data_IF_727540182457
#
_entry.id   IF_727540182457
#
_cell.length_a   1.000
_cell.length_b   1.000
_cell.length_c   1.000
_cell.angle_alpha   90.00
_cell.angle_beta   90.00
_cell.angle_gamma   90.00
#
_symmetry.space_group_name_H-M   'P 1'
#
loop_
_entity.id
_entity.type
_entity.pdbx_description
1 polymer ?
#
# COMPACT_ATOMS: atom_id res chain seq x y z
N UNK A 1 24.45 -32.56 -13.51
CA UNK A 1 24.58 -32.32 -12.27
C UNK A 1 24.18 -30.38 -12.41
N UNK A 2 23.44 -29.82 -12.24
CA UNK A 2 23.28 -28.44 -12.51
C UNK A 2 21.53 -28.41 -13.60
N UNK A 3 20.47 -29.30 -12.68
CA UNK A 3 19.12 -28.46 -13.06
C UNK A 3 18.42 -28.96 -11.49
N UNK A 4 18.20 -28.25 -10.96
CA UNK A 4 17.82 -27.57 -9.68
C UNK A 4 17.39 -26.51 -9.38
N UNK A 5 16.47 -25.40 -9.85
CA UNK A 5 16.57 -24.21 -9.40
C UNK A 5 14.72 -23.43 -10.11
N UNK A 6 13.94 -24.29 -10.66
CA UNK A 6 12.73 -23.83 -11.03
C UNK A 6 11.69 -24.98 -10.01
N UNK A 7 12.03 -24.15 -8.89
CA UNK A 7 10.48 -24.74 -8.42
C UNK A 7 10.21 -23.86 -6.87
N UNK A 8 10.01 -22.83 -6.72
CA UNK A 8 9.53 -22.06 -5.56
C UNK A 8 8.17 -21.64 -5.41
N UNK A 9 7.08 -21.80 -5.02
CA UNK A 9 5.94 -21.42 -4.81
C UNK A 9 5.09 -21.31 -5.97
N UNK A 10 4.17 -22.34 -6.17
CA UNK A 10 3.21 -22.34 -7.07
C UNK A 10 2.00 -23.11 -6.87
N UNK A 11 1.86 -23.05 -5.64
CA UNK A 11 0.71 -23.62 -4.65
C UNK A 11 0.12 -23.13 -3.19
N UNK A 12 -0.50 -22.07 -3.26
CA UNK A 12 -1.33 -22.56 -2.02
C UNK A 12 -2.20 -21.04 -2.12
N UNK A 13 -1.54 -20.06 -3.19
CA UNK A 13 -2.27 -18.39 -3.18
C UNK A 13 -3.95 -18.51 -3.91
N UNK A 14 -4.55 -18.86 -4.35
CA UNK A 14 -5.70 -19.06 -4.53
C UNK A 14 -6.84 -18.88 -3.68
N UNK A 15 -6.58 -19.36 -2.68
CA UNK A 15 -7.52 -19.35 -1.47
C UNK A 15 -7.81 -17.88 -0.76
N UNK A 16 -6.37 -17.99 -0.12
CA UNK A 16 -6.05 -16.74 1.06
C UNK A 16 -6.51 -15.47 -0.19
N UNK A 17 -6.41 -14.76 -1.51
CA UNK A 17 -6.89 -14.07 -1.87
C UNK A 17 -8.51 -14.07 -2.21
N UNK A 18 -9.11 -14.88 -2.46
CA UNK A 18 -10.74 -14.99 -2.21
C UNK A 18 -10.81 -14.52 -0.83
N UNK A 19 -10.54 -15.49 0.33
CA UNK A 19 -10.84 -15.08 1.35
C UNK A 19 -10.66 -13.59 1.94
N UNK A 20 -8.96 -13.01 1.57
CA UNK A 20 -8.85 -11.49 1.63
C UNK A 20 -9.87 -10.89 0.73
N UNK A 21 -10.73 -11.05 -0.40
CA UNK A 21 -11.82 -10.20 -0.75
C UNK A 21 -12.77 -10.12 -0.45
N UNK A 22 -13.34 -11.50 0.33
CA UNK A 22 -14.33 -11.49 1.40
C UNK A 22 -14.12 -10.56 2.30
N UNK A 23 -13.46 -10.67 3.35
CA UNK A 23 -12.91 -9.19 4.08
C UNK A 23 -13.12 -8.09 3.87
N UNK A 24 -12.78 -7.97 2.81
CA UNK A 24 -12.70 -6.43 1.93
C UNK A 24 -14.41 -6.05 1.96
N UNK A 25 -15.07 -6.81 1.48
CA UNK A 25 -16.59 -6.13 1.32
C UNK A 25 -17.61 -6.35 3.24
N UNK A 26 -17.20 -6.97 3.68
CA UNK A 26 -17.46 -7.30 5.49
C UNK A 26 -16.72 -5.69 6.19
N UNK A 27 -15.52 -5.28 5.74
CA UNK A 27 -15.22 -4.24 6.44
C UNK A 27 -15.77 -2.93 5.53
N UNK A 28 -15.50 -3.05 4.40
CA UNK A 28 -16.33 -1.71 3.76
C UNK A 28 -17.90 -1.83 4.45
N UNK A 29 -18.66 -2.85 4.53
CA UNK A 29 -19.77 -2.83 5.11
C UNK A 29 -20.09 -1.94 6.72
N UNK A 30 -19.14 -2.50 7.10
CA UNK A 30 -18.82 -1.84 8.17
C UNK A 30 -18.52 -0.34 8.59
N UNK A 31 -17.37 -0.11 8.08
CA UNK A 31 -17.31 1.54 7.67
C UNK A 31 -18.99 2.39 7.29
N UNK A 32 -19.69 1.53 6.13
CA UNK A 32 -21.01 2.33 5.79
C UNK A 32 -21.76 2.27 7.00
N UNK A 33 -21.86 1.12 7.88
CA UNK A 33 -22.87 1.31 9.16
C UNK A 33 -22.40 1.75 10.39
N UNK A 34 -20.79 2.60 9.99
CA UNK A 34 -20.12 3.26 11.25
C UNK A 34 -21.28 4.15 12.03
N UNK A 35 -22.07 3.98 13.36
CA UNK A 35 -22.47 4.57 14.47
C UNK A 35 -21.86 6.10 14.98
N UNK A 36 -20.70 6.32 14.61
CA UNK A 36 -20.36 7.91 14.99
C UNK A 36 -20.33 8.70 13.82
N UNK A 37 -20.80 8.26 12.89
CA UNK A 37 -21.49 8.81 11.41
C UNK A 37 -23.18 8.66 10.95
N UNK A 38 -23.86 10.02 10.96
CA UNK A 38 -25.47 10.29 10.52
C UNK A 38 -25.00 10.40 8.80
N UNK A 39 -25.37 8.67 8.52
CA UNK A 39 -24.90 8.65 7.17
C UNK A 39 -26.70 9.13 6.24
N UNK A 40 -26.60 10.03 4.94
CA UNK A 40 -27.54 9.63 3.79
C UNK A 40 -27.14 8.87 3.38
N UNK A 41 -28.46 8.41 2.53
CA UNK A 41 -28.05 8.09 1.28
C UNK A 41 -26.70 8.26 0.14
N UNK A 42 -26.85 9.94 -0.02
CA UNK A 42 -25.62 9.91 -0.56
C UNK A 42 -23.96 10.17 -0.63
N UNK A 43 -24.50 10.41 0.99
CA UNK A 43 -23.09 9.95 1.64
C UNK A 43 -22.32 8.58 1.85
N UNK A 44 -23.68 7.58 1.73
CA UNK A 44 -23.46 6.32 1.54
C UNK A 44 -22.99 5.72 0.37
N UNK A 45 -23.19 6.10 -0.54
CA UNK A 45 -23.02 5.57 -2.52
C UNK A 45 -21.60 6.65 -2.49
N UNK A 46 -21.36 7.99 -1.95
CA UNK A 46 -20.46 7.97 -2.35
C UNK A 46 -19.35 7.55 -1.37
N UNK A 47 -18.79 7.49 0.35
CA UNK A 47 -17.78 6.51 0.07
C UNK A 47 -17.91 4.86 -0.52
N UNK A 48 -19.29 4.43 -0.42
CA UNK A 48 -18.91 2.98 -1.22
C UNK A 48 -17.83 2.86 -2.62
N UNK A 49 -18.64 3.79 -3.56
CA UNK A 49 -18.09 4.23 -4.22
C UNK A 49 -16.15 4.72 -4.61
N UNK A 50 -16.00 5.80 -3.49
CA UNK A 50 -14.94 6.28 -3.14
C UNK A 50 -14.11 4.76 -2.58
N UNK A 51 -14.39 4.22 -1.66
CA UNK A 51 -13.63 3.14 -1.26
C UNK A 51 -13.22 1.27 -2.46
N UNK A 52 -14.57 1.68 -3.27
CA UNK A 52 -14.16 0.29 -4.56
C UNK A 52 -13.44 1.20 -5.26
N UNK A 53 -13.33 2.18 -5.72
CA UNK A 53 -12.32 2.95 -6.56
C UNK A 53 -11.10 3.24 -6.05
N UNK A 54 -10.73 3.56 -4.99
CA UNK A 54 -9.02 4.18 -4.61
C UNK A 54 -8.35 2.57 -3.58
N UNK A 55 -9.40 1.43 -2.86
CA UNK A 55 -8.55 0.67 -2.42
C UNK A 55 -8.58 -0.81 -3.14
N UNK A 56 -9.20 -0.99 -3.88
CA UNK A 56 -9.74 -2.15 -5.14
C UNK A 56 -8.51 -1.63 -6.06
N UNK A 57 -8.20 -2.43 -6.85
CA UNK A 57 -7.74 -2.99 -8.27
C UNK A 57 -6.21 -2.91 -8.03
N UNK A 58 -5.30 -2.92 -6.70
CA UNK A 58 -4.13 -3.01 -6.90
C UNK A 58 -3.95 -4.95 -7.01
N UNK A 59 -2.52 -4.98 -6.52
CA UNK A 59 -1.77 -6.81 -6.48
C UNK A 59 -2.30 -7.28 -4.82
N UNK A 60 -2.67 -5.91 -4.15
CA UNK A 60 -2.71 -6.35 -3.05
C UNK A 60 -1.64 -7.36 -2.24
N UNK A 61 -0.02 -6.77 -2.78
CA UNK A 61 0.73 -7.78 -2.01
C UNK A 61 1.33 -7.07 -0.89
N UNK A 62 1.31 -5.70 -0.31
CA UNK A 62 1.70 -5.51 0.89
C UNK A 62 0.06 -6.00 2.15
N UNK A 63 -1.04 -6.17 2.16
CA UNK A 63 -1.77 -6.67 2.76
C UNK A 63 -1.36 -8.08 2.83
N UNK A 64 -1.33 -9.05 1.83
CA UNK A 64 -1.28 -10.29 1.52
C UNK A 64 -0.06 -10.65 2.12
N UNK A 65 0.90 -10.25 2.54
CA UNK A 65 2.40 -10.08 3.40
C UNK A 65 2.24 -10.02 4.51
N UNK A 66 0.88 -9.61 4.98
CA UNK A 66 0.68 -10.03 6.56
C UNK A 66 0.19 -11.11 6.79
N UNK A 67 -0.64 -11.65 5.84
CA UNK A 67 -1.15 -12.87 6.21
C UNK A 67 0.29 -14.25 6.37
N UNK A 68 0.74 -14.34 4.87
CA UNK A 68 1.84 -14.81 4.74
C UNK A 68 3.30 -14.89 6.01
N UNK A 69 3.20 -13.60 6.23
CA UNK A 69 4.62 -13.73 7.41
C UNK A 69 3.75 -14.43 8.99
N UNK A 70 2.88 -13.75 8.94
CA UNK A 70 1.75 -14.61 9.68
C UNK A 70 2.09 -16.07 9.87
N UNK A 71 1.43 -16.68 8.59
CA UNK A 71 1.87 -17.95 8.59
C UNK A 71 3.03 -18.66 8.83
N UNK A 72 4.32 -17.93 8.34
CA UNK A 72 5.32 -18.60 8.68
C UNK A 72 5.87 -18.47 9.90
N UNK A 73 6.14 -17.32 10.60
CA UNK A 73 5.95 -16.96 11.83
C UNK A 73 5.34 -18.33 12.83
N UNK A 74 3.69 -18.87 12.50
CA UNK A 74 3.47 -19.74 13.32
C UNK A 74 3.75 -21.20 12.73
N UNK A 75 4.72 -21.06 11.49
CA UNK A 75 4.95 -22.45 10.85
C UNK A 75 3.59 -23.42 10.79
N UNK A 76 2.69 -22.50 10.10
CA UNK A 76 1.58 -23.07 9.70
C UNK A 76 1.19 -22.77 8.08
N UNK A 77 0.74 -24.20 7.60
CA UNK A 77 0.28 -23.41 5.87
C UNK A 77 -1.26 -23.15 6.28
N UNK A 78 -2.01 -22.76 6.76
CA UNK A 78 -3.43 -22.87 7.21
C UNK A 78 -3.73 -22.13 9.07
N UNK A 79 -4.36 -20.83 8.85
CA UNK A 79 -4.79 -20.50 9.84
C UNK A 79 -6.09 -20.42 10.49
N UNK A 80 -6.30 -20.21 11.34
CA UNK A 80 -7.92 -20.45 11.85
C UNK A 80 -8.74 -19.61 11.88
N UNK A 81 -9.71 -19.43 11.45
CA UNK A 81 -10.80 -18.43 10.73
C UNK A 81 -10.76 -17.33 11.32
N UNK A 82 -10.41 -17.03 12.90
CA UNK A 82 -10.43 -15.85 13.20
C UNK A 82 -8.95 -15.03 13.28
N UNK A 83 -7.50 -15.93 13.71
CA UNK A 83 -6.25 -15.78 12.85
C UNK A 83 -6.33 -14.79 11.62
N UNK A 84 -7.03 -15.80 10.48
CA UNK A 84 -7.61 -15.42 9.18
C UNK A 84 -8.21 -14.01 9.12
N UNK A 85 -8.72 -14.01 9.67
CA UNK A 85 -9.77 -12.73 9.83
C UNK A 85 -9.37 -11.47 10.22
N UNK A 86 -8.36 -11.95 11.43
CA UNK A 86 -7.17 -10.68 11.90
C UNK A 86 -6.04 -10.02 11.07
N UNK A 87 -5.65 -11.38 10.55
CA UNK A 87 -4.34 -10.85 9.63
C UNK A 87 -4.74 -10.39 8.66
N UNK A 88 -6.35 -10.72 7.63
CA UNK A 88 -6.66 -9.61 6.55
C UNK A 88 -7.12 -8.48 7.03
N UNK A 89 -7.77 -8.60 8.32
CA UNK A 89 -8.07 -7.20 8.54
C UNK A 89 -6.77 -6.17 8.63
N UNK A 90 -5.57 -6.44 9.48
CA UNK A 90 -4.34 -5.31 9.20
C UNK A 90 -3.98 -5.62 7.88
N UNK A 91 -4.36 -6.44 6.99
CA UNK A 91 -3.23 -6.12 5.83
C UNK A 91 -4.53 -5.67 5.08
N UNK A 92 -5.82 -5.63 5.17
CA UNK A 92 -6.59 -4.16 4.57
C UNK A 92 -6.38 -3.17 5.32
N UNK A 93 -5.91 -2.90 6.48
CA UNK A 93 -5.45 -1.73 7.01
C UNK A 93 -4.34 -0.63 6.56
N UNK A 94 -3.67 -1.98 6.08
CA UNK A 94 -2.43 -1.03 5.19
C UNK A 94 -2.53 -0.87 3.40
N UNK A 95 -3.30 -1.49 2.95
CA UNK A 95 -4.24 -1.50 1.97
C UNK A 95 -4.63 0.08 1.81
N UNK A 96 -5.36 0.29 3.22
CA UNK A 96 -6.20 1.75 2.96
C UNK A 96 -5.12 3.00 3.46
N UNK A 97 -4.44 2.59 4.44
CA UNK A 97 -3.22 3.33 4.45
C UNK A 97 -2.69 3.85 2.75
N UNK A 98 -2.42 2.59 2.19
CA UNK A 98 -1.38 2.82 0.39
C UNK A 98 -2.40 3.43 -0.18
N UNK A 99 -3.73 3.14 -0.21
CA UNK A 99 -5.09 4.16 -0.79
C UNK A 99 -5.19 5.64 -0.75
N UNK A 100 -5.14 6.21 0.79
CA UNK A 100 -4.95 7.21 1.25
C UNK A 100 -3.53 7.82 0.45
N UNK A 101 -2.44 7.28 0.63
CA UNK A 101 -1.17 8.27 0.14
C UNK A 101 -1.40 8.25 -1.31
N UNK A 102 -1.91 7.63 -1.72
CA UNK A 102 -1.65 7.47 -3.74
C UNK A 102 -3.22 8.29 -3.93
N UNK A 103 -4.05 8.72 -3.36
CA UNK A 103 -4.85 9.97 -3.88
C UNK A 103 -3.93 10.82 -3.34
N UNK A 104 -3.69 11.11 -2.49
CA UNK A 104 -2.79 12.44 -2.21
C UNK A 104 -1.71 12.54 -3.62
N UNK A 105 -0.88 11.77 -3.28
CA UNK A 105 0.21 11.24 -4.09
C UNK A 105 -0.14 11.80 -5.25
N UNK A 106 -0.63 11.74 -5.90
CA UNK A 106 -1.94 11.46 -7.41
C UNK A 106 -2.34 13.30 -7.71
N UNK A 107 -2.81 13.99 -6.51
CA UNK A 107 -2.86 15.08 -6.84
C UNK A 107 -1.60 16.44 -6.42
N UNK A 108 -0.66 15.56 -5.67
CA UNK A 108 0.44 16.40 -5.64
C UNK A 108 1.19 16.31 -6.67
N UNK A 109 1.51 15.42 -7.46
CA UNK A 109 2.19 14.94 -8.88
C UNK A 109 1.77 14.94 -10.26
N UNK A 110 0.24 15.86 -9.77
CA UNK A 110 -1.01 16.02 -11.09
C UNK A 110 -0.74 15.01 -11.84
N UNK A 111 -1.02 13.66 -11.40
CA UNK A 111 -1.40 13.11 -12.08
C UNK A 111 -2.76 11.98 -12.97
N UNK A 112 -2.45 11.40 -14.06
CA UNK A 112 -3.19 11.35 -15.12
C UNK A 112 -4.28 9.71 -14.89
N UNK A 113 -3.60 9.00 -14.38
CA UNK A 113 -3.92 7.54 -14.68
C UNK A 113 -3.45 6.71 -13.02
N UNK A 114 -3.95 5.80 -12.24
CA UNK A 114 -3.58 4.87 -11.51
C UNK A 114 -4.46 3.60 -11.71
N UNK A 115 -4.15 2.40 -11.63
CA UNK A 115 -4.44 1.15 -11.87
C UNK A 115 -5.22 1.11 -12.79
N UNK A 116 -5.20 1.57 -14.28
CA UNK A 116 -5.42 1.12 -14.99
C UNK A 116 -6.73 2.54 -15.60
N UNK A 117 -7.49 3.41 -14.67
CA UNK A 117 -8.22 4.40 -14.43
C UNK A 117 -7.95 5.62 -14.17
N UNK A 118 -8.23 6.77 -14.42
CA UNK A 118 -8.15 8.10 -14.45
C UNK A 118 -8.28 8.33 -12.75
N UNK A 119 -7.22 9.06 -12.03
CA UNK A 119 -7.14 9.33 -10.98
C UNK A 119 -8.20 9.71 -10.53
N UNK A 120 -8.46 9.87 -8.66
CA UNK A 120 -9.73 9.75 -8.50
C UNK A 120 -10.30 11.43 -8.29
N UNK A 121 -9.22 12.27 -8.28
CA UNK A 121 -9.45 13.55 -8.21
C UNK A 121 -9.88 14.28 -9.99
N UNK A 122 -9.54 13.15 -10.93
CA UNK A 122 -9.76 13.22 -12.02
C UNK A 122 -10.94 13.04 -12.59
N UNK A 123 -11.73 12.20 -11.57
CA UNK A 123 -13.23 11.34 -12.34
C UNK A 123 -13.84 12.94 -11.84
N UNK A 124 -14.93 12.97 -12.68
CA UNK A 124 -16.24 14.09 -12.86
C UNK A 124 -16.88 14.02 -11.40
N UNK A 125 -16.63 15.49 -11.21
CA UNK A 125 -17.39 16.14 -9.97
C UNK A 125 -16.67 15.37 -8.65
N UNK A 126 -15.32 14.91 -8.50
CA UNK A 126 -14.37 14.69 -7.37
C UNK A 126 -13.70 15.63 -7.06
N UNK A 127 -12.84 16.42 -8.54
CA UNK A 127 -12.10 17.81 -7.92
C UNK A 127 -11.33 17.22 -6.92
N UNK A 128 -10.97 18.13 -6.42
CA UNK A 128 -10.18 18.73 -4.82
C UNK A 128 -11.11 18.25 -3.48
N UNK A 129 -12.37 17.42 -3.97
CA UNK A 129 -13.00 16.72 -3.04
C UNK A 129 -12.36 15.46 -2.58
N UNK A 130 -11.71 14.53 -3.24
CA UNK A 130 -10.04 13.48 -3.49
C UNK A 130 -9.66 13.86 -1.75
N UNK A 131 -8.93 15.43 -1.47
CA UNK A 131 -8.42 15.54 -0.35
C UNK A 131 -8.96 15.15 1.28
N UNK A 132 -9.98 15.62 0.96
CA UNK A 132 -11.07 14.80 1.90
C UNK A 132 -11.82 13.66 1.80
N UNK A 133 -11.35 12.99 0.98
CA UNK A 133 -12.08 11.08 0.76
C UNK A 133 -10.73 11.30 1.22
N UNK A 134 -9.48 11.52 1.02
CA UNK A 134 -8.29 10.81 1.47
C UNK A 134 -8.34 10.60 3.08
N UNK A 135 -8.85 12.04 3.36
CA UNK A 135 -8.48 11.94 4.91
C UNK A 135 -9.56 10.97 5.50
N UNK A 136 -10.85 10.85 4.92
CA UNK A 136 -12.21 9.56 5.39
C UNK A 136 -11.05 7.98 4.94
N UNK A 137 -10.55 8.04 3.99
CA UNK A 137 -9.43 6.59 4.05
C UNK A 137 -8.60 6.09 5.31
N UNK A 138 -7.69 7.60 5.84
CA UNK A 138 -6.89 7.72 6.94
C UNK A 138 -7.44 7.27 7.96
N UNK A 139 -8.97 8.01 8.04
CA UNK A 139 -9.57 7.58 9.24
C UNK A 139 -10.09 6.45 9.55
N UNK A 140 -10.64 5.70 8.29
CA UNK A 140 -11.07 4.56 8.68
C UNK A 140 -10.26 3.27 8.98
N UNK A 141 -8.49 3.11 8.87
CA UNK A 141 -7.47 2.59 9.85
C UNK A 141 -7.66 2.37 11.09
N UNK A 142 -8.38 3.57 11.84
CA UNK A 142 -8.35 3.83 12.89
C UNK A 142 -9.90 3.43 13.48
N UNK A 143 -10.57 3.06 12.67
CA UNK A 143 -12.37 2.90 12.89
C UNK A 143 -11.82 1.26 12.88
N UNK A 144 -11.50 0.46 12.01
CA UNK A 144 -11.54 -1.07 11.82
C UNK A 144 -10.39 -1.26 13.48
N UNK A 145 -9.38 -0.92 13.02
CA UNK A 145 -8.66 -1.05 14.36
C UNK A 145 -9.38 -0.85 15.84
N UNK A 146 -9.91 0.19 16.22
CA UNK A 146 -11.00 0.07 17.10
C UNK A 146 -11.83 -1.36 17.07
N UNK A 147 -12.44 -1.21 16.18
CA UNK A 147 -13.70 -2.51 15.72
C UNK A 147 -13.33 -4.15 15.85
N UNK A 148 -12.19 -3.94 15.22
CA UNK A 148 -11.36 -5.50 15.88
C UNK A 148 -10.60 -5.54 16.33
N UNK A 149 -9.61 -4.50 17.47
CA UNK A 149 -8.56 -4.89 17.85
C UNK A 149 -8.32 -4.32 19.00
N UNK A 150 -9.63 -3.68 19.79
CA UNK A 150 -9.76 -2.79 20.70
C UNK A 150 -9.63 -3.42 22.42
N UNK A 151 -10.05 -4.85 22.35
CA UNK A 151 -10.12 -6.03 23.25
C UNK A 151 -8.66 -6.78 23.25
N UNK A 152 -7.94 -6.37 22.07
CA UNK A 152 -6.48 -7.12 22.43
C UNK A 152 -5.02 -7.16 23.15
N UNK A 153 -4.25 -7.71 23.26
CA UNK A 153 -3.27 -7.01 24.45
C UNK A 153 -2.57 -5.70 23.64
N UNK A 154 -2.53 -6.17 22.58
CA UNK A 154 -1.49 -5.29 21.21
C UNK A 154 -2.00 -4.31 21.00
N UNK A 155 -2.99 -4.07 21.18
CA UNK A 155 -3.95 -2.62 20.41
C UNK A 155 -3.18 -1.69 20.75
N UNK A 156 -2.39 -0.76 21.32
CA UNK A 156 -2.23 0.53 21.75
C UNK A 156 -0.70 0.51 20.88
N UNK A 157 0.22 -1.04 20.57
CA UNK A 157 0.87 -0.77 19.75
C UNK A 157 0.76 -1.04 18.16
N UNK A 158 -0.34 -1.66 17.98
CA UNK A 158 -0.97 -1.57 16.80
C UNK A 158 -1.46 0.13 16.44
N UNK A 159 -2.07 0.95 16.92
CA UNK A 159 -2.04 2.27 17.02
C UNK A 159 -0.84 2.68 16.99
N UNK A 160 0.12 2.27 17.93
CA UNK A 160 1.49 3.40 17.64
C UNK A 160 1.99 2.87 16.31
N UNK A 161 2.21 1.73 15.87
CA UNK A 161 3.18 1.93 14.54
C UNK A 161 2.18 1.95 13.47
N UNK A 162 0.80 2.35 12.92
CA UNK A 162 -0.06 2.44 12.30
C UNK A 162 0.26 4.10 12.28
N UNK A 163 0.43 4.88 13.52
CA UNK A 163 0.45 6.32 13.77
C UNK A 163 2.07 6.61 12.39
N UNK A 164 3.47 5.87 13.61
CA UNK A 164 4.49 6.06 13.41
C UNK A 164 4.52 5.81 12.30
N UNK A 165 4.61 4.78 11.49
CA UNK A 165 4.51 4.73 9.82
C UNK A 165 3.64 5.23 9.05
N UNK A 166 2.89 6.16 9.28
CA UNK A 166 2.23 7.07 8.59
C UNK A 166 3.38 8.34 8.40
N UNK A 167 3.65 8.69 9.80
CA UNK A 167 4.31 10.10 10.30
C UNK A 167 5.70 9.76 9.48
N UNK A 168 6.64 8.40 9.23
CA UNK A 168 7.29 8.30 8.79
C UNK A 168 7.44 8.30 7.44
N UNK A 169 6.08 7.73 6.40
CA UNK A 169 5.54 8.09 5.32
C UNK A 169 5.57 9.37 4.43
N UNK A 170 4.90 10.21 5.48
CA UNK A 170 4.28 11.60 5.40
C UNK A 170 5.66 12.42 5.37
N UNK A 171 6.75 11.96 5.99
CA UNK A 171 7.86 12.66 6.18
C UNK A 171 8.32 12.45 5.09
N UNK A 172 8.39 11.15 4.60
CA UNK A 172 9.36 10.76 3.50
C UNK A 172 8.41 11.52 2.22
N UNK A 173 7.19 12.00 1.80
CA UNK A 173 6.66 12.66 0.57
C UNK A 173 7.16 13.78 1.04
N UNK A 174 7.15 14.78 2.14
CA UNK A 174 7.74 15.68 2.39
C UNK A 174 9.34 16.05 1.87
N UNK A 175 9.84 15.09 1.88
CA UNK A 175 11.40 15.04 1.76
C UNK A 175 11.22 15.27 0.17
N UNK A 176 10.55 14.38 -0.48
CA UNK A 176 10.05 14.15 -1.95
C UNK A 176 9.84 15.54 -2.39
N UNK A 177 9.12 15.97 -2.01
CA UNK A 177 8.21 17.26 -2.58
C UNK A 177 9.12 18.36 -2.57
N UNK A 178 9.62 18.37 -1.76
CA UNK A 178 10.55 20.17 -1.13
C UNK A 178 12.13 19.71 -2.31
N UNK A 179 12.19 18.87 -2.47
CA UNK A 179 13.99 18.26 -3.14
C UNK A 179 13.32 18.37 -4.68
N UNK A 180 11.96 17.80 -5.23
CA UNK A 180 12.12 17.77 -6.85
C UNK A 180 10.78 19.13 -7.09
N UNK A 181 10.69 20.50 -6.41
CA UNK A 181 9.47 21.25 -6.01
C UNK A 181 10.06 22.53 -7.75
N UNK A 182 8.66 22.95 -8.20
CA UNK A 182 8.76 23.04 -9.42
C UNK A 182 8.93 24.65 -9.30
N UNK A 183 9.85 24.54 -9.56
CA UNK A 183 10.52 26.53 -9.76
C UNK A 183 12.14 26.48 -9.62
N UNK A 184 12.77 25.37 -8.89
CA UNK A 184 13.97 25.61 -8.67
C UNK A 184 14.43 24.15 -9.06
N UNK A 185 15.25 24.04 -10.17
CA UNK A 185 15.73 22.97 -10.71
C UNK A 185 17.46 22.67 -10.27
N UNK A 186 17.73 22.77 -9.53
CA UNK A 186 18.72 23.00 -9.00
C UNK A 186 19.26 20.80 -9.02
N UNK A 187 20.31 20.95 -10.25
CA UNK A 187 20.32 19.50 -9.81
C UNK A 187 21.39 18.75 -8.93
N UNK A 188 21.98 19.99 -8.26
CA UNK A 188 23.08 19.65 -7.02
C UNK A 188 22.24 18.99 -6.17
N UNK A 189 20.91 19.69 -5.24
CA UNK A 189 19.81 18.87 -4.25
C UNK A 189 20.14 17.29 -4.67
N UNK A 190 20.14 16.92 -5.92
CA UNK A 190 19.49 15.49 -5.74
C UNK A 190 21.34 14.53 -5.99
N UNK A 191 21.71 13.80 -4.93
CA UNK A 191 22.51 12.94 -4.08
C UNK A 191 21.95 11.79 -3.55
N UNK A 192 22.38 10.95 -3.48
CA UNK A 192 22.40 9.46 -3.38
C UNK A 192 21.93 9.60 -1.92
N UNK A 193 22.27 10.20 -0.93
CA UNK A 193 22.00 10.20 0.59
C UNK A 193 20.49 10.46 0.71
N UNK A 194 20.10 11.84 0.02
CA UNK A 194 18.76 12.39 -0.28
C UNK A 194 17.61 11.25 -0.90
N UNK A 195 18.36 10.95 -1.84
CA UNK A 195 17.34 9.45 -2.64
C UNK A 195 17.22 8.73 -1.73
N UNK A 196 18.01 7.83 -1.24
CA UNK A 196 18.20 6.75 0.19
C UNK A 196 16.80 7.19 0.97
N UNK A 197 17.39 8.57 1.61
CA UNK A 197 16.35 8.90 2.78
C UNK A 197 14.75 9.23 2.26
N UNK A 198 14.27 9.17 1.15
CA UNK A 198 13.42 9.45 0.47
C UNK A 198 12.58 8.31 0.58
N UNK A 199 13.31 7.47 -0.28
CA UNK A 199 12.69 5.75 -0.22
C UNK A 199 12.49 5.40 0.76
N UNK A 200 13.60 5.01 2.09
CA UNK A 200 13.74 4.71 3.56
C UNK A 200 12.11 5.09 4.14
N UNK A 201 12.37 6.19 4.11
CA UNK A 201 11.02 7.12 4.33
C UNK A 201 9.63 6.97 4.03
N UNK A 202 9.29 7.45 2.47
CA UNK A 202 8.34 7.33 1.31
C UNK A 202 7.94 6.10 1.30
N UNK A 203 8.57 4.92 1.34
CA UNK A 203 7.86 3.70 1.01
C UNK A 203 8.42 2.21 1.89
N UNK A 204 9.77 2.39 2.46
CA UNK A 204 10.39 1.10 2.91
C UNK A 204 9.73 0.48 4.28
N UNK A 205 8.99 2.02 5.33
CA UNK A 205 8.67 1.37 6.02
C UNK A 205 7.41 0.35 5.96
N UNK A 206 6.37 1.55 5.08
CA UNK A 206 4.77 1.48 5.47
C UNK A 206 4.88 -0.10 4.34
N UNK A 207 5.60 -0.40 3.40
CA UNK A 207 5.93 -1.31 2.08
C UNK A 207 6.38 -2.66 2.31
N UNK A 208 7.23 -2.74 3.42
CA UNK A 208 7.95 -4.00 3.86
C UNK A 208 7.77 -4.14 5.71
N UNK A 209 8.50 -3.25 6.06
CA UNK A 209 8.82 -3.38 7.74
C UNK A 209 6.94 -3.60 8.11
N UNK A 210 6.13 -2.64 7.79
CA UNK A 210 4.71 -2.64 8.59
C UNK A 210 4.22 -4.01 8.68
N UNK A 211 4.34 -4.61 7.04
CA UNK A 211 3.07 -6.26 7.30
C UNK A 211 4.19 -6.66 8.15
N UNK A 212 5.05 -7.25 8.39
CA UNK A 212 5.49 -8.22 9.03
C UNK A 212 5.70 -7.64 10.71
N UNK A 213 5.70 -6.12 10.98
CA UNK A 213 5.15 -5.65 12.18
C UNK A 213 3.83 -5.93 12.77
N UNK A 214 2.84 -6.15 11.94
CA UNK A 214 1.48 -6.68 12.33
C UNK A 214 1.79 -8.05 12.29
N UNK A 215 2.11 -8.53 11.64
CA UNK A 215 2.06 -10.30 11.85
C UNK A 215 2.82 -10.69 13.37
N UNK A 216 4.00 -9.67 13.53
CA UNK A 216 5.03 -10.09 15.03
C UNK A 216 3.92 -9.68 16.30
N UNK A 217 3.02 -8.27 16.22
CA UNK A 217 1.99 -8.30 16.96
C UNK A 217 1.32 -8.86 17.25
N UNK A 218 0.86 -9.56 15.67
CA UNK A 218 -0.36 -10.72 15.63
C UNK A 218 -0.07 -12.05 16.54
N UNK A 219 1.18 -12.53 16.37
CA UNK A 219 1.61 -13.45 17.01
C UNK A 219 2.10 -13.44 18.39
N UNK A 220 1.61 -12.05 19.50
CA UNK A 220 1.92 -11.64 20.82
C UNK A 220 3.62 -11.54 21.05
N UNK A 221 4.04 -11.06 19.68
CA UNK A 221 5.59 -10.54 19.88
C UNK A 221 5.72 -9.12 20.37
N UNK A 222 7.05 -8.59 21.30
CA UNK A 222 7.23 -7.23 21.32
C UNK A 222 8.50 -6.72 20.31
N UNK A 223 7.95 -5.48 19.75
CA UNK A 223 8.43 -4.97 18.50
C UNK A 223 9.84 -4.43 18.81
N UNK A 224 10.20 -4.05 20.18
CA UNK A 224 11.54 -3.59 20.53
C UNK A 224 12.54 -4.74 20.52
N UNK A 225 12.05 -6.44 20.53
CA UNK A 225 13.07 -7.46 20.17
C UNK A 225 13.54 -7.63 18.72
N UNK A 226 12.91 -6.90 18.02
CA UNK A 226 13.31 -7.11 15.99
C UNK A 226 13.50 -5.77 15.69
N UNK A 227 14.72 -5.32 16.54
CA UNK A 227 15.14 -4.35 15.30
C UNK A 227 15.90 -4.85 14.23
N UNK A 228 17.24 -5.68 14.59
CA UNK A 228 17.80 -6.24 13.21
C UNK A 228 16.63 -6.72 11.87
N UNK A 229 15.39 -7.04 12.88
CA UNK A 229 14.19 -7.58 11.18
C UNK A 229 13.91 -5.87 10.54
N UNK A 230 13.98 -4.99 11.31
CA UNK A 230 13.36 -3.86 10.75
C UNK A 230 14.46 -3.38 9.86
N UNK A 231 15.69 -3.34 10.34
CA UNK A 231 16.80 -3.09 9.47
C UNK A 231 16.91 -3.55 8.21
N UNK A 232 16.83 -4.86 8.30
CA UNK A 232 16.46 -5.74 6.71
C UNK A 232 15.76 -5.42 6.23
N UNK A 233 14.18 -5.34 6.33
CA UNK A 233 12.93 -4.70 5.81
C UNK A 233 12.99 -3.58 5.27
N UNK A 234 13.67 -2.49 5.73
CA UNK A 234 14.18 -1.16 5.57
C UNK A 234 15.15 -0.96 4.00
N UNK A 235 16.36 -1.78 4.36
CA UNK A 235 17.27 -2.07 2.81
C UNK A 235 16.71 -2.76 1.86
N UNK A 236 15.68 -3.83 1.84
CA UNK A 236 15.17 -4.69 1.22
C UNK A 236 13.80 -3.53 0.40
N UNK A 237 13.49 -2.83 1.22
CA UNK A 237 12.30 -1.95 0.69
C UNK A 237 13.33 -0.53 0.05
N UNK A 238 14.38 0.13 0.52
CA UNK A 238 15.22 0.58 -0.39
C UNK A 238 15.15 0.12 -1.73
N UNK A 239 15.74 -1.46 -1.81
CA UNK A 239 16.19 -2.01 -3.20
C UNK A 239 15.01 -2.22 -3.75
N UNK A 240 13.78 -2.56 -3.35
CA UNK A 240 12.79 -2.48 -4.34
C UNK A 240 12.20 -1.23 -4.82
N UNK A 241 12.77 0.05 -4.26
CA UNK A 241 12.28 1.12 -4.80
C UNK A 241 13.36 1.69 -6.12
N UNK A 242 14.55 1.34 -5.73
CA UNK A 242 15.49 1.46 -6.97
C UNK A 242 15.13 0.37 -8.14
N UNK A 243 14.91 -0.21 -7.96
CA UNK A 243 14.32 -1.73 -9.35
C UNK A 243 13.15 -0.71 -9.90
N UNK A 244 12.00 -0.22 -9.15
CA UNK A 244 10.90 0.54 -9.39
C UNK A 244 10.99 2.08 -10.49
N UNK A 245 12.12 2.20 -10.02
CA UNK A 245 12.42 3.33 -10.31
C UNK A 245 13.07 2.75 -11.62
N UNK A 246 14.02 2.15 -11.92
CA UNK A 246 14.58 1.78 -13.12
C UNK A 246 13.35 1.21 -14.18
N UNK A 247 12.68 0.85 -13.85
CA UNK A 247 11.34 0.04 -14.42
C UNK A 247 10.44 0.90 -14.85
N UNK A 248 10.23 2.28 -14.33
CA UNK A 248 9.22 3.59 -14.54
C UNK A 248 10.17 4.26 -15.35
N UNK A 249 11.78 4.57 -15.09
CA UNK A 249 12.47 4.93 -16.47
C UNK A 249 12.19 4.38 -17.67
N UNK A 250 12.79 2.89 -18.12
CA UNK A 250 12.48 2.06 -18.96
C UNK A 250 11.29 2.49 -19.82
N UNK A 251 9.77 2.70 -18.92
CA UNK A 251 8.79 2.86 -19.82
C UNK A 251 8.52 4.32 -20.07
N UNK A 252 8.84 5.26 -19.42
CA UNK A 252 9.23 6.19 -20.08
C UNK A 252 9.28 7.13 -21.09
N UNK A 253 11.24 5.91 -21.51
CA UNK A 253 12.03 5.93 -22.49
C UNK A 253 11.23 5.19 -23.72
N UNK A 254 10.72 4.25 -23.20
CA UNK A 254 10.38 3.55 -24.60
C UNK A 254 9.09 4.55 -25.00
N UNK A 255 8.05 4.62 -24.38
CA UNK A 255 7.17 5.73 -24.64
C UNK A 255 7.50 7.15 -25.64
N UNK A 256 8.49 7.48 -25.23
CA UNK A 256 9.20 8.68 -25.93
C UNK A 256 9.95 8.24 -27.38
N UNK A 257 10.35 6.86 -27.33
CA UNK A 257 11.17 6.49 -28.54
C UNK A 257 10.15 6.64 -29.30
N UNK A 258 8.64 5.85 -28.83
CA UNK A 258 7.53 5.81 -29.60
C UNK A 258 6.88 6.91 -30.25
N UNK A 259 7.02 7.95 -29.83
CA UNK A 259 6.28 9.44 -29.64
C UNK A 259 7.38 9.81 -30.86
N UNK A 260 8.85 9.65 -31.18
CA UNK A 260 9.67 9.53 -32.32
C UNK A 260 9.38 8.85 -33.69
N UNK A 261 8.85 7.94 -33.50
CA UNK A 261 8.96 6.76 -34.73
C UNK A 261 7.46 6.15 -34.66
N UNK A 262 6.84 6.53 -35.72
CA UNK A 262 4.94 6.14 -36.20
C UNK A 262 4.73 4.97 -36.53
N UNK A 263 6.23 4.19 -36.75
CA UNK A 263 5.82 2.47 -37.07
C UNK A 263 5.81 1.58 -36.12
N UNK A 264 6.06 1.76 -35.12
CA UNK A 264 6.18 1.14 -33.90
C UNK A 264 4.80 1.14 -33.26
N UNK A 265 3.82 -0.34 -32.94
CA UNK A 265 2.18 -0.40 -32.61
C UNK A 265 2.64 -0.72 -30.71
N UNK A 266 2.34 0.49 -30.14
CA UNK A 266 1.88 -0.17 -28.60
C UNK A 266 1.60 -1.48 -27.92
N UNK A 267 0.78 -2.11 -29.19
CA UNK A 267 0.19 -3.72 -28.95
C UNK A 267 1.30 -4.70 -28.73
N UNK A 268 2.05 -5.02 -29.18
CA UNK A 268 3.05 -5.67 -29.41
C UNK A 268 4.22 -5.84 -27.71
N UNK A 269 3.83 -4.97 -27.19
CA UNK A 269 3.99 -5.18 -25.17
C UNK A 269 3.42 -5.39 -24.55
N UNK A 270 1.81 -5.75 -24.70
CA UNK A 270 0.68 -5.79 -23.18
C UNK A 270 0.55 -7.12 -23.06
N UNK A 271 1.85 -7.80 -23.57
CA UNK A 271 1.59 -9.11 -23.39
C UNK A 271 2.30 -10.56 -22.81
N UNK A 272 3.70 -9.92 -22.03
CA UNK A 272 4.64 -10.56 -21.74
C UNK A 272 5.23 -9.82 -20.25
N UNK A 273 4.77 -9.19 -19.31
CA UNK A 273 5.39 -9.15 -18.07
C UNK A 273 3.88 -8.62 -17.32
N UNK A 274 3.15 -9.86 -16.42
CA UNK A 274 2.67 -10.24 -15.89
C UNK A 274 3.37 -10.21 -14.06
#
# INVERSE_FOLDING_TARGET
>A
MAAAAAALSNGSGGDSKAEFAEIYSRLKEEMLEDPAFEFTDESLQWIDRMLDYNVLGGKCNRGLSVIDSYKTLKGVDVLRKEETFLACTLGWCIEWLQAYFLVLDDIMDNSQTRRGQPCWFRVPQVGLIAVNDGIILRNHISRILQRHFRGKPYYVDLIDLFNEVEFKTASGQLLDLITTHEGEKDLTKYNLNVHRRIVQYKTAYYSFYLPVACALLLSGENLDNFGDVKNILVEMGTYFQVQVNLFLWKRKVLVYIYSLCPKISIADFSTNLY
#
